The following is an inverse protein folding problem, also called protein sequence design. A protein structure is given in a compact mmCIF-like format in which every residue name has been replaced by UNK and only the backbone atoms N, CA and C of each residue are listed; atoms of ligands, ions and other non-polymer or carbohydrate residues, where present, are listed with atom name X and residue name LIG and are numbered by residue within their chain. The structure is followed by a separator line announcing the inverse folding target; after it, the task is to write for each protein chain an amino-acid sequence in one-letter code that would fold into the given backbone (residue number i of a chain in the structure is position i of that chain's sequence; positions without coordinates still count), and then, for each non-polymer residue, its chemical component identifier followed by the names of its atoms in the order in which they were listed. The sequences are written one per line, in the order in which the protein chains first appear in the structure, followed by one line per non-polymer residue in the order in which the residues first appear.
data_IF_213004279843
#
_entry.id   IF_213004279843
#
_cell.length_a   1.000
_cell.length_b   1.000
_cell.length_c   1.000
_cell.angle_alpha   90.00
_cell.angle_beta   90.00
_cell.angle_gamma   90.00
#
_symmetry.space_group_name_H-M   'P 1'
#
loop_
_entity.id
_entity.type
_entity.pdbx_description
1 polymer ?
#
# COMPACT_ATOMS: atom_id res chain seq x y z
N UNK A 1 7.28 10.51 27.26
CA UNK A 1 8.13 10.95 26.04
C UNK A 1 8.23 10.25 25.57
N UNK A 2 9.67 9.28 26.00
CA UNK A 2 10.38 7.82 24.54
C UNK A 2 9.61 6.81 24.27
N UNK A 3 8.70 6.29 25.04
CA UNK A 3 7.51 5.93 24.79
C UNK A 3 6.59 6.11 23.74
N UNK A 4 6.24 7.59 23.49
CA UNK A 4 5.59 8.23 22.61
C UNK A 4 6.58 8.50 21.40
N UNK A 5 7.27 8.65 21.57
CA UNK A 5 8.38 8.42 19.96
C UNK A 5 8.21 7.60 19.41
N UNK A 6 8.65 6.30 20.34
CA UNK A 6 8.37 4.80 20.14
C UNK A 6 6.98 4.52 19.37
N UNK A 7 6.75 4.61 19.82
CA UNK A 7 4.58 4.54 19.21
C UNK A 7 4.80 5.19 17.82
N UNK A 8 4.82 6.57 17.71
CA UNK A 8 5.25 7.25 16.48
C UNK A 8 6.26 6.64 15.78
N UNK A 9 7.25 6.21 16.13
CA UNK A 9 8.02 5.31 15.01
C UNK A 9 7.72 4.15 14.49
N UNK A 10 6.51 3.45 15.43
CA UNK A 10 6.38 2.03 14.91
C UNK A 10 5.02 2.28 14.02
N UNK A 11 4.25 3.13 14.01
CA UNK A 11 3.18 3.43 13.27
C UNK A 11 3.83 3.86 12.20
N UNK A 12 4.19 5.02 11.93
CA UNK A 12 5.22 5.64 10.77
C UNK A 12 6.03 4.41 10.19
N UNK A 13 6.12 3.34 10.59
CA UNK A 13 7.19 2.46 9.89
C UNK A 13 6.17 1.59 9.23
N UNK A 14 4.89 1.22 9.93
CA UNK A 14 3.27 0.29 9.36
C UNK A 14 2.97 1.05 7.92
N UNK A 15 2.82 2.52 7.79
CA UNK A 15 2.25 3.29 7.01
C UNK A 15 3.63 3.18 5.90
N UNK A 16 4.32 3.05 6.34
CA UNK A 16 5.34 3.53 5.01
C UNK A 16 5.81 2.22 4.03
N UNK A 17 5.76 1.33 5.32
CA UNK A 17 6.05 -0.89 4.67
C UNK A 17 4.90 -0.88 3.60
N UNK A 18 3.38 -0.27 4.47
CA UNK A 18 2.10 -1.01 3.81
C UNK A 18 1.93 0.13 2.10
N UNK A 19 2.32 1.23 1.67
CA UNK A 19 2.53 1.73 0.99
C UNK A 19 3.26 1.41 -0.09
N UNK A 20 4.62 0.77 0.34
CA UNK A 20 5.69 0.30 -0.71
C UNK A 20 5.17 -1.65 -0.95
N UNK A 21 4.33 -2.01 0.17
CA UNK A 21 3.62 -3.49 -0.50
C UNK A 21 2.68 -3.34 -1.16
N UNK A 22 2.07 -2.00 -1.13
CA UNK A 22 1.22 -1.65 -2.37
C UNK A 22 1.71 -0.93 -3.70
N UNK A 23 2.80 -0.78 -3.74
CA UNK A 23 3.23 0.00 -5.00
C UNK A 23 4.01 -1.26 -5.53
N UNK A 24 4.94 -2.46 -4.80
CA UNK A 24 4.98 -3.89 -5.08
C UNK A 24 4.15 -4.77 -5.65
N UNK A 25 2.64 -4.72 -4.98
CA UNK A 25 1.97 -5.27 -6.00
C UNK A 25 1.21 -5.13 -7.09
N UNK A 26 1.09 -3.56 -7.06
CA UNK A 26 0.56 -3.01 -8.22
C UNK A 26 1.78 -3.56 -9.12
N UNK A 27 3.27 -3.84 -9.19
CA UNK A 27 3.64 -4.34 -10.48
C UNK A 27 3.59 -5.82 -10.81
N UNK A 28 3.85 -6.03 -9.55
CA UNK A 28 3.42 -7.52 -9.74
C UNK A 28 2.43 -8.21 -10.33
N UNK A 29 0.93 -6.94 -10.22
CA UNK A 29 -0.45 -7.30 -11.14
C UNK A 29 -0.10 -6.65 -12.53
N UNK A 30 0.60 -6.07 -12.88
CA UNK A 30 0.85 -5.83 -14.03
C UNK A 30 1.94 -6.85 -14.80
N UNK A 31 2.93 -7.61 -14.12
CA UNK A 31 3.48 -8.35 -14.72
C UNK A 31 2.81 -9.74 -15.10
N UNK A 32 1.81 -9.80 -14.08
CA UNK A 32 0.95 -11.46 -14.16
C UNK A 32 -0.16 -10.96 -14.79
N UNK A 33 -0.29 -10.09 -15.54
CA UNK A 33 -1.58 -9.40 -16.10
C UNK A 33 -2.61 -10.02 -15.33
N UNK A 34 -2.84 -9.97 -14.39
CA UNK A 34 -3.77 -9.92 -12.92
C UNK A 34 -4.89 -9.62 -13.59
N UNK A 35 -5.21 -8.35 -14.15
CA UNK A 35 -6.47 -7.33 -14.78
C UNK A 35 -7.27 -8.20 -15.55
N UNK A 36 -6.48 -9.62 -16.27
CA UNK A 36 -7.21 -10.49 -17.30
C UNK A 36 -7.53 -11.65 -16.45
N UNK A 37 -6.47 -12.07 -15.92
CA UNK A 37 -6.29 -13.37 -15.16
C UNK A 37 -6.46 -13.75 -14.03
N UNK A 38 -6.78 -13.05 -13.28
CA UNK A 38 -6.84 -13.21 -11.55
C UNK A 38 -8.37 -13.48 -11.74
N UNK A 39 -9.06 -14.79 -11.09
CA UNK A 39 -10.12 -14.71 -10.52
C UNK A 39 -10.59 -14.07 -9.93
N UNK A 40 -12.01 -13.79 -8.88
CA UNK A 40 -12.71 -12.97 -7.63
C UNK A 40 -12.43 -13.97 -6.81
N UNK A 41 -12.20 -13.36 -5.69
CA UNK A 41 -11.89 -13.60 -4.07
C UNK A 41 -12.56 -14.70 -3.85
N UNK A 42 -11.70 -15.89 -3.54
CA UNK A 42 -12.76 -17.10 -2.65
C UNK A 42 -12.06 -17.30 -1.08
N UNK A 43 -13.01 -18.53 -0.81
CA UNK A 43 -12.70 -18.34 1.02
C UNK A 43 -12.96 -17.47 1.59
N UNK A 44 -12.23 -16.74 2.45
CA UNK A 44 -12.05 -15.57 3.48
C UNK A 44 -11.99 -14.10 2.56
N UNK A 45 -11.74 -14.48 0.88
CA UNK A 45 -11.51 -13.21 0.35
C UNK A 45 -13.28 -13.54 -0.59
N UNK A 46 -13.76 -14.20 -0.44
CA UNK A 46 -15.49 -14.44 -0.79
C UNK A 46 -15.82 -12.72 -0.72
N UNK A 47 -16.50 -12.44 -1.82
CA UNK A 47 -17.12 -11.42 -1.96
C UNK A 47 -16.06 -9.78 -2.44
N UNK A 48 -15.08 -10.01 -2.84
CA UNK A 48 -14.15 -9.67 -3.21
C UNK A 48 -14.11 -9.50 -5.20
N UNK A 49 -14.20 -8.46 -5.80
CA UNK A 49 -13.98 -8.93 -7.01
C UNK A 49 -12.57 -8.32 -7.48
N UNK A 50 -12.13 -8.90 -8.62
CA UNK A 50 -10.80 -8.62 -9.20
C UNK A 50 -10.44 -6.88 -9.17
N UNK A 51 -11.97 -6.49 -9.85
CA UNK A 51 -11.54 -5.13 -9.73
C UNK A 51 -11.50 -4.17 -8.48
N UNK A 52 -12.01 -4.85 -7.51
CA UNK A 52 -11.76 -3.83 -5.74
C UNK A 52 -10.46 -4.07 -5.61
N UNK A 53 -9.72 -5.05 -5.94
CA UNK A 53 -8.00 -5.71 -5.72
C UNK A 53 -7.55 -4.45 -6.53
N UNK A 54 -7.96 -4.77 -7.86
CA UNK A 54 -6.85 -3.46 -8.80
C UNK A 54 -7.18 -2.33 -8.38
N UNK A 55 -8.24 -1.60 -7.54
CA UNK A 55 -8.64 -0.35 -7.03
C UNK A 55 -7.51 0.07 -6.49
N UNK A 56 -8.00 -0.61 -5.43
CA UNK A 56 -6.18 -0.73 -4.28
C UNK A 56 -5.09 -0.59 -4.47
N UNK A 57 -4.54 -1.82 -5.41
CA UNK A 57 -3.57 -2.43 -5.97
C UNK A 57 -2.72 -0.38 -6.46
N UNK A 58 -3.78 0.03 -7.34
CA UNK A 58 -3.68 0.96 -8.48
C UNK A 58 -3.84 2.46 -7.93
N UNK A 59 -4.93 2.43 -7.75
CA UNK A 59 -5.28 3.91 -6.94
C UNK A 59 -5.35 4.35 -5.95
N UNK A 60 -5.31 3.82 -4.93
CA UNK A 60 -4.84 4.05 -3.34
C UNK A 60 -3.58 4.24 -3.62
N UNK A 61 -2.53 2.98 -4.38
CA UNK A 61 -1.20 3.13 -4.56
C UNK A 61 -0.70 4.05 -4.88
N UNK A 62 -1.10 4.64 -6.04
CA UNK A 62 -0.57 6.13 -7.02
C UNK A 62 -1.59 7.29 -6.03
N UNK A 63 -1.81 7.34 -5.25
CA UNK A 63 -2.61 8.86 -4.54
C UNK A 63 -1.85 8.57 -3.22
N UNK A 64 -1.43 7.59 -2.86
CA UNK A 64 -0.46 7.78 -1.76
C UNK A 64 1.27 7.79 -2.00
N UNK A 65 2.01 7.53 -3.07
CA UNK A 65 2.64 7.50 -3.65
C UNK A 65 2.63 9.31 -4.19
N UNK A 66 1.69 9.86 -4.43
CA UNK A 66 1.58 11.16 -5.05
C UNK A 66 1.78 12.11 -3.62
N UNK A 67 1.03 11.52 -2.56
CA UNK A 67 0.96 12.22 -0.80
C UNK A 67 2.64 12.24 -0.34
N UNK A 68 3.10 11.39 -0.59
CA UNK A 68 4.42 11.06 -0.22
C UNK A 68 5.33 12.13 -1.01
N UNK A 69 5.35 11.87 -2.54
CA UNK A 69 5.71 12.73 -3.44
C UNK A 69 5.94 14.65 -3.25
N UNK A 70 4.25 14.76 -2.29
CA UNK A 70 4.17 15.87 -1.53
C UNK A 70 5.10 16.79 -0.58
N UNK A 71 5.84 15.85 -0.32
CA UNK A 71 7.21 16.22 0.54
C UNK A 71 6.78 15.49 2.14
N UNK A 72 5.74 14.66 2.23
CA UNK A 72 5.44 13.45 3.16
C UNK A 72 6.37 12.82 3.37
N UNK A 73 7.16 12.39 2.31
CA UNK A 73 8.20 11.12 2.28
C UNK A 73 9.21 11.49 3.01
N UNK A 74 9.77 12.58 3.12
CA UNK A 74 11.09 13.57 4.25
C UNK A 74 10.76 13.54 5.47
N UNK A 75 9.25 14.08 5.31
CA UNK A 75 8.74 13.58 6.91
C UNK A 75 8.73 12.57 7.59
N UNK A 76 8.33 11.37 6.83
CA UNK A 76 8.15 9.81 7.53
C UNK A 76 9.71 9.26 7.63
N UNK A 77 10.68 9.60 6.65
CA UNK A 77 11.77 8.81 6.89
C UNK A 77 12.61 9.56 7.69
N UNK A 78 12.64 10.97 7.92
CA UNK A 78 13.42 11.54 9.05
C UNK A 78 12.92 10.39 10.49
N UNK A 79 11.89 10.15 10.87
CA UNK A 79 11.61 9.30 12.13
C UNK A 79 10.86 7.53 11.28
N UNK A 80 12.12 7.03 10.72
CA UNK A 80 11.59 5.48 10.00
C UNK A 80 12.59 4.94 11.28
#
# INVERSE_FOLDING_TARGET
HQDFISEVRAANRQVWDGIKALKKAQDEWNAGDYGNTMPDGEGENAGYTNAEVGAVAFATADAMTTVLAAGHATNMVSLL
#
